data_IF_665856971165
#
_entry.id   IF_665856971165
#
_cell.length_a   1.000
_cell.length_b   1.000
_cell.length_c   1.000
_cell.angle_alpha   90.00
_cell.angle_beta   90.00
_cell.angle_gamma   90.00
#
_symmetry.space_group_name_H-M   'P 1'
#
loop_
_entity.id
_entity.type
_entity.pdbx_description
1 polymer ?
#
# COMPACT_ATOMS: atom_id res chain seq x y z
N UNK A 1 -25.71 24.16 14.64
CA UNK A 1 -24.60 24.47 13.76
C UNK A 1 -25.50 24.28 12.48
N UNK A 2 -25.51 24.56 11.23
CA UNK A 2 -25.93 23.86 10.04
C UNK A 2 -25.08 22.39 10.07
N UNK A 3 -25.92 21.27 9.55
CA UNK A 3 -25.54 19.94 9.87
C UNK A 3 -24.12 20.40 8.15
N UNK A 4 -23.21 19.92 8.24
CA UNK A 4 -22.22 20.01 7.28
C UNK A 4 -22.02 19.14 6.91
N UNK A 5 -22.79 19.06 5.19
CA UNK A 5 -23.06 18.26 4.00
C UNK A 5 -21.80 17.91 3.62
N UNK A 6 -20.94 16.77 4.15
CA UNK A 6 -19.55 16.35 3.46
C UNK A 6 -19.79 16.15 2.37
N UNK A 7 -20.98 14.94 1.78
CA UNK A 7 -21.38 15.31 0.04
C UNK A 7 -21.76 16.06 -0.29
N UNK A 8 -22.18 16.53 -1.63
CA UNK A 8 -22.70 17.25 -2.52
C UNK A 8 -23.13 16.50 -3.91
N UNK A 9 -24.21 16.15 -4.28
CA UNK A 9 -25.12 15.61 -4.78
C UNK A 9 -24.40 16.42 -6.33
N UNK A 10 -24.12 15.99 -7.25
CA UNK A 10 -23.13 16.43 -8.76
C UNK A 10 -24.10 16.27 -9.81
N UNK A 11 -24.77 15.06 -9.81
CA UNK A 11 -25.56 14.12 -11.06
C UNK A 11 -26.99 13.79 -10.50
N UNK A 12 -27.31 14.16 -10.97
CA UNK A 12 -29.05 13.10 -11.13
C UNK A 12 -29.32 12.20 -11.36
N UNK A 13 -29.44 11.20 -10.44
CA UNK A 13 -29.65 9.80 -11.37
C UNK A 13 -30.58 9.72 -12.23
N UNK A 14 -30.03 8.39 -13.27
CA UNK A 14 -30.46 8.61 -14.51
C UNK A 14 -31.45 7.19 -14.79
N UNK A 15 -33.37 6.90 -15.12
CA UNK A 15 -33.28 5.14 -15.07
C UNK A 15 -32.94 5.12 -15.82
N UNK A 16 -33.45 3.49 -16.09
CA UNK A 16 -32.69 2.71 -16.92
C UNK A 16 -33.42 2.85 -18.66
N UNK A 17 -32.63 3.11 -19.96
CA UNK A 17 -32.57 2.90 -20.91
C UNK A 17 -31.88 2.72 -21.94
N UNK A 18 -31.99 2.01 -23.15
CA UNK A 18 -31.05 1.04 -24.46
C UNK A 18 -30.16 0.24 -23.57
N UNK A 19 -30.97 -0.49 -22.93
CA UNK A 19 -30.30 -1.90 -22.42
C UNK A 19 -29.32 -1.37 -20.74
N UNK A 20 -28.88 -0.16 -20.53
CA UNK A 20 -28.58 0.41 -19.91
C UNK A 20 -28.97 0.42 -18.76
N UNK A 21 -28.17 -0.01 -17.22
CA UNK A 21 -28.79 -0.01 -16.22
C UNK A 21 -29.13 1.49 -15.44
N UNK A 22 -30.09 1.34 -14.49
CA UNK A 22 -30.35 2.64 -14.11
C UNK A 22 -29.41 2.67 -13.01
N UNK A 23 -28.64 4.42 -12.70
CA UNK A 23 -27.99 4.93 -12.31
C UNK A 23 -28.01 5.50 -11.12
N UNK A 24 -27.60 5.55 -10.04
CA UNK A 24 -27.75 5.95 -8.62
C UNK A 24 -28.04 7.73 -8.75
N UNK A 25 -28.28 8.68 -8.19
CA UNK A 25 -27.34 10.10 -8.46
C UNK A 25 -25.73 9.98 -7.82
N UNK A 26 -25.21 10.80 -8.56
CA UNK A 26 -23.39 10.86 -7.96
C UNK A 26 -23.75 12.07 -7.18
N UNK A 27 -22.64 11.52 -5.95
CA UNK A 27 -22.09 12.73 -4.66
C UNK A 27 -20.86 12.44 -4.78
N UNK A 28 -20.25 13.49 -4.65
CA UNK A 28 -18.86 13.89 -4.48
C UNK A 28 -18.57 14.62 -3.07
N UNK A 29 -17.35 14.58 -2.65
CA UNK A 29 -16.72 15.45 -1.25
C UNK A 29 -17.06 16.97 -1.91
N UNK A 30 -17.56 17.52 -0.33
CA UNK A 30 -17.39 18.91 -0.47
C UNK A 30 -16.61 19.72 -1.18
N UNK A 31 -15.54 18.99 -0.69
CA UNK A 31 -14.13 19.64 -1.06
C UNK A 31 -13.40 19.56 -2.39
N UNK A 32 -14.58 18.69 -3.02
CA UNK A 32 -14.44 18.47 -4.74
C UNK A 32 -15.72 18.63 -5.74
N UNK A 33 -16.28 19.40 -5.26
CA UNK A 33 -17.65 19.89 -5.44
C UNK A 33 -17.60 19.49 -7.38
N UNK A 34 -16.14 20.79 -7.81
CA UNK A 34 -16.28 20.67 -9.19
C UNK A 34 -14.90 19.88 -9.87
N UNK A 35 -14.79 19.11 -9.24
CA UNK A 35 -13.86 18.04 -9.33
C UNK A 35 -12.58 18.40 -8.58
N UNK A 36 -11.89 17.24 -9.07
CA UNK A 36 -9.76 17.49 -8.34
C UNK A 36 -9.80 18.25 -10.06
N UNK A 37 -8.19 18.96 -8.99
CA UNK A 37 -6.95 19.93 -10.05
C UNK A 37 -6.89 18.91 -11.09
N UNK A 38 -6.47 19.03 -12.32
CA UNK A 38 -6.02 18.62 -13.30
C UNK A 38 -4.63 17.78 -12.55
N UNK A 39 -4.15 16.74 -13.36
CA UNK A 39 -2.94 15.92 -12.55
C UNK A 39 -1.45 17.05 -13.46
N UNK A 40 -0.78 16.86 -12.44
CA UNK A 40 0.74 17.25 -12.64
C UNK A 40 0.59 17.11 -14.00
N UNK A 41 1.13 17.86 -14.87
CA UNK A 41 2.35 18.20 -16.14
C UNK A 41 2.95 17.07 -16.48
N UNK A 42 3.02 16.15 -17.46
CA UNK A 42 3.73 14.70 -17.31
C UNK A 42 3.42 13.34 -16.54
N UNK A 43 2.30 13.44 -15.44
CA UNK A 43 1.76 12.64 -14.94
C UNK A 43 0.37 12.05 -15.45
N UNK A 44 0.77 10.88 -16.29
CA UNK A 44 -0.23 10.04 -16.91
C UNK A 44 -0.21 8.54 -16.59
N UNK A 45 0.35 8.36 -16.14
CA UNK A 45 0.47 6.88 -15.23
C UNK A 45 1.30 6.51 -14.49
N UNK A 46 0.77 5.28 -13.22
CA UNK A 46 1.74 4.90 -12.09
C UNK A 46 2.67 4.95 -12.54
N UNK A 47 3.53 4.73 -13.29
CA UNK A 47 4.79 4.63 -13.20
C UNK A 47 5.33 6.10 -13.55
N UNK A 48 4.71 6.95 -14.27
CA UNK A 48 5.50 8.42 -14.24
C UNK A 48 5.52 8.58 -12.64
N UNK A 49 4.58 8.21 -11.68
CA UNK A 49 4.70 8.76 -9.98
C UNK A 49 6.22 8.03 -9.55
N UNK A 50 6.27 7.03 -9.91
CA UNK A 50 7.64 6.29 -9.60
C UNK A 50 8.92 6.99 -10.23
N UNK A 51 8.75 7.30 -11.33
CA UNK A 51 10.03 8.12 -12.50
C UNK A 51 10.26 9.37 -11.84
N UNK A 52 8.99 10.28 -12.16
CA UNK A 52 9.06 11.64 -11.38
C UNK A 52 9.93 11.41 -9.99
N UNK A 53 9.19 10.65 -9.43
CA UNK A 53 9.98 10.36 -7.82
C UNK A 53 11.56 10.35 -7.86
N UNK A 54 11.98 9.52 -8.75
CA UNK A 54 13.31 9.15 -8.95
C UNK A 54 14.02 10.42 -9.37
N UNK A 55 13.95 11.02 -10.38
CA UNK A 55 14.27 12.17 -11.16
C UNK A 55 14.54 12.89 -9.78
N UNK A 56 13.50 13.39 -9.21
CA UNK A 56 13.33 14.19 -8.30
C UNK A 56 14.16 14.21 -7.16
N UNK A 57 14.29 12.82 -6.41
CA UNK A 57 14.80 12.63 -4.77
C UNK A 57 15.70 11.26 -5.24
N UNK A 58 16.51 11.13 -6.03
CA UNK A 58 17.24 9.98 -6.23
C UNK A 58 18.07 9.05 -5.09
N UNK A 59 18.19 9.55 -4.40
CA UNK A 59 19.23 9.33 -2.86
C UNK A 59 18.18 9.65 -1.83
N UNK A 60 16.91 9.76 -1.79
CA UNK A 60 16.14 9.56 -0.66
C UNK A 60 15.63 7.93 -0.36
N UNK A 61 15.72 7.54 1.12
CA UNK A 61 15.24 6.61 1.43
C UNK A 61 13.74 6.37 0.72
N UNK A 62 13.21 4.76 -0.14
CA UNK A 62 12.73 4.56 -0.40
C UNK A 62 11.76 3.27 0.47
N UNK A 63 12.48 2.10 0.16
CA UNK A 63 11.78 1.01 0.74
C UNK A 63 12.89 0.53 1.78
N UNK A 64 11.98 0.31 2.92
CA UNK A 64 12.60 -0.21 4.17
C UNK A 64 12.39 -1.37 4.75
N UNK A 65 13.36 -2.34 4.94
CA UNK A 65 12.84 -3.60 6.11
C UNK A 65 13.45 -3.77 6.91
N UNK A 66 13.37 -5.10 8.08
CA UNK A 66 14.22 -5.25 8.98
C UNK A 66 14.89 -6.00 8.99
N UNK A 67 16.53 -5.82 8.82
CA UNK A 67 17.68 -6.77 8.95
C UNK A 67 17.41 -7.57 9.91
N UNK A 68 17.40 -8.87 9.43
CA UNK A 68 17.74 -10.39 10.63
C UNK A 68 19.16 -10.39 10.76
N UNK A 69 19.60 -9.95 12.00
CA UNK A 69 20.57 -10.42 12.24
C UNK A 69 20.83 -11.70 13.49
N UNK A 70 21.34 -12.74 13.26
CA UNK A 70 21.30 -13.61 14.55
C UNK A 70 19.96 -14.40 14.85
N UNK A 71 19.83 -14.66 13.69
CA UNK A 71 17.74 -14.69 13.92
C UNK A 71 17.03 -13.54 14.60
N UNK A 72 17.50 -12.79 14.93
CA UNK A 72 16.79 -11.27 15.62
C UNK A 72 16.57 -10.01 14.61
N UNK A 73 15.49 -9.16 14.47
CA UNK A 73 14.98 -8.34 14.25
C UNK A 73 15.65 -7.35 14.51
N UNK A 74 16.64 -6.70 13.58
CA UNK A 74 17.46 -5.72 14.01
C UNK A 74 17.08 -4.11 13.20
N UNK A 75 17.86 -3.02 13.12
CA UNK A 75 17.48 -2.07 12.52
C UNK A 75 16.89 -1.96 11.02
N UNK A 76 15.90 -1.10 10.48
CA UNK A 76 15.50 -1.09 9.45
C UNK A 76 16.98 -0.57 8.19
N UNK A 77 17.28 -1.44 7.28
CA UNK A 77 17.56 -1.36 6.03
C UNK A 77 16.94 -0.62 4.76
N UNK A 78 17.62 0.01 4.16
CA UNK A 78 16.89 0.97 3.07
C UNK A 78 17.62 0.86 1.83
N UNK A 79 16.93 0.99 0.74
CA UNK A 79 17.19 0.99 -0.90
C UNK A 79 16.58 2.71 -1.11
N UNK A 80 17.47 3.15 -1.68
CA UNK A 80 17.11 4.51 -2.35
C UNK A 80 15.90 4.39 -3.79
N UNK A 81 15.49 5.79 -3.84
CA UNK A 81 14.35 5.50 -4.85
C UNK A 81 16.04 5.22 -6.25
N UNK A 82 16.94 5.50 -6.63
CA UNK A 82 17.53 5.09 -8.21
C UNK A 82 17.97 3.69 -7.48
N UNK A 83 18.66 3.06 -6.05
CA UNK A 83 18.69 1.67 -6.13
C UNK A 83 17.25 1.00 -6.58
N UNK A 84 16.02 1.31 -6.22
CA UNK A 84 14.68 0.84 -6.54
C UNK A 84 14.59 0.67 -7.86
N UNK A 85 14.51 1.68 -9.12
CA UNK A 85 14.49 1.95 -10.17
C UNK A 85 15.32 1.41 -11.36
N UNK A 86 16.76 1.00 -10.66
CA UNK A 86 17.55 0.20 -11.75
C UNK A 86 17.42 -1.47 -10.97
N UNK A 87 16.76 -1.95 -10.02
CA UNK A 87 16.24 -3.25 -9.58
C UNK A 87 14.86 -3.17 -10.61
N UNK A 88 14.03 -2.48 -10.61
CA UNK A 88 12.95 -2.34 -11.11
C UNK A 88 12.79 -2.55 -12.66
N UNK A 89 13.85 -1.87 -13.37
CA UNK A 89 13.99 -1.38 -14.76
C UNK A 89 15.04 -3.52 -15.38
N UNK A 90 15.55 -3.85 -14.12
CA UNK A 90 16.15 -5.38 -14.62
C UNK A 90 15.18 -6.34 -14.41
N UNK A 91 14.14 -5.92 -13.58
CA UNK A 91 12.90 -7.03 -13.44
C UNK A 91 11.66 -6.91 -14.53
N UNK A 92 11.78 -5.73 -15.02
CA UNK A 92 10.96 -5.29 -16.15
C UNK A 92 11.48 -6.00 -17.22
N UNK A 93 12.98 -5.58 -17.41
CA UNK A 93 13.80 -6.80 -18.31
C UNK A 93 13.30 -7.93 -19.10
N UNK A 94 13.88 -9.06 -17.48
CA UNK A 94 13.43 -10.01 -17.20
C UNK A 94 12.11 -10.25 -17.67
N UNK A 95 10.76 -9.51 -17.55
CA UNK A 95 9.89 -9.85 -17.29
C UNK A 95 9.36 -9.52 -19.25
N UNK A 96 10.01 -9.05 -19.76
CA UNK A 96 9.94 -8.94 -21.09
C UNK A 96 10.40 -10.12 -21.52
N UNK A 97 11.98 -10.77 -21.20
CA UNK A 97 12.29 -12.02 -21.69
C UNK A 97 11.73 -12.64 -21.62
N UNK A 98 10.87 -13.06 -20.98
CA UNK A 98 9.58 -14.03 -20.42
C UNK A 98 8.95 -13.75 -21.94
N UNK A 99 8.58 -12.98 -22.40
CA UNK A 99 7.34 -12.54 -23.45
C UNK A 99 6.65 -12.14 -23.27
N UNK A 100 5.91 -10.71 -22.07
CA UNK A 100 5.44 -10.33 -21.66
C UNK A 100 5.30 -8.96 -22.52
N UNK A 101 3.94 -8.25 -23.11
CA UNK A 101 4.00 -7.30 -23.22
C UNK A 101 2.82 -6.39 -22.42
N UNK A 102 2.82 -5.29 -23.22
CA UNK A 102 1.77 -4.05 -22.85
C UNK A 102 0.15 -4.98 -22.51
N UNK A 103 -0.27 -5.00 -21.63
CA UNK A 103 -1.44 -5.72 -21.21
C UNK A 103 -1.43 -7.06 -20.78
N UNK A 104 -0.54 -7.70 -20.41
CA UNK A 104 -0.08 -9.02 -20.20
C UNK A 104 -0.43 -8.85 -18.55
N UNK A 105 -0.75 -10.22 -17.80
CA UNK A 105 -1.31 -10.15 -16.66
C UNK A 105 -0.03 -10.55 -15.61
N UNK A 106 0.54 -9.68 -14.32
CA UNK A 106 1.27 -10.44 -13.75
C UNK A 106 0.58 -10.91 -12.09
N UNK A 107 0.73 -11.19 -11.79
CA UNK A 107 0.28 -12.23 -10.41
C UNK A 107 1.67 -11.89 -9.40
N UNK A 108 0.93 -11.19 -8.36
CA UNK A 108 2.03 -11.08 -7.17
C UNK A 108 0.83 -11.49 -5.37
N UNK A 109 2.09 -12.35 -5.12
CA UNK A 109 1.83 -13.16 -4.05
C UNK A 109 2.45 -13.47 -2.65
N UNK A 110 1.97 -12.78 -1.79
CA UNK A 110 2.95 -12.67 -0.52
C UNK A 110 2.76 -11.55 0.53
N UNK A 111 2.97 -11.69 1.92
CA UNK A 111 3.20 -10.03 2.23
C UNK A 111 3.95 -8.56 1.93
N UNK A 112 3.30 -7.94 2.02
CA UNK A 112 4.04 -6.48 2.09
C UNK A 112 5.67 -6.72 1.93
N UNK A 113 6.29 -6.29 1.26
CA UNK A 113 7.58 -6.55 1.31
C UNK A 113 8.68 -5.58 0.29
N UNK A 114 9.90 -4.87 0.24
CA UNK A 114 10.12 -4.09 -0.64
C UNK A 114 10.59 -5.09 -2.65
N UNK A 115 10.56 -6.40 -2.41
CA UNK A 115 10.53 -7.46 -3.94
C UNK A 115 8.88 -6.93 -3.90
N UNK A 116 8.06 -7.04 -3.46
CA UNK A 116 6.67 -6.69 -4.08
C UNK A 116 6.57 -5.40 -4.87
N UNK A 117 6.58 -4.33 -4.23
CA UNK A 117 6.67 -2.88 -4.44
C UNK A 117 7.66 -2.71 -5.96
N UNK A 118 9.09 -3.36 -5.55
CA UNK A 118 9.97 -3.19 -7.24
C UNK A 118 9.39 -4.11 -8.41
N UNK A 119 9.11 -5.50 -8.25
CA UNK A 119 8.09 -6.03 -9.13
C UNK A 119 6.49 -5.05 -9.94
N UNK A 120 5.87 -4.41 -9.10
CA UNK A 120 4.77 -3.68 -9.68
C UNK A 120 5.17 -2.44 -9.69
N UNK A 121 6.30 -2.06 -9.90
CA UNK A 121 6.90 -0.66 -10.77
C UNK A 121 7.23 -1.21 -11.81
N UNK A 122 7.99 -2.11 -11.91
CA UNK A 122 8.50 -2.72 -13.37
C UNK A 122 7.35 -3.22 -13.90
N UNK A 123 6.09 -3.27 -13.86
CA UNK A 123 4.92 -3.52 -14.28
C UNK A 123 4.30 -2.76 -14.32
N UNK A 124 4.25 -1.38 -13.89
CA UNK A 124 3.58 0.04 -14.67
C UNK A 124 4.37 0.47 -15.58
N UNK A 125 5.84 0.44 -15.46
CA UNK A 125 7.20 0.42 -16.32
C UNK A 125 6.40 0.02 -17.47
N UNK A 126 6.32 -1.10 -17.64
CA UNK A 126 6.46 -1.64 -18.99
C UNK A 126 4.48 -2.13 -19.27
N UNK A 127 3.90 -0.98 -18.69
CA UNK A 127 2.36 -1.61 -18.87
C UNK A 127 1.70 -3.07 -19.06
N UNK A 128 2.37 -3.64 -18.02
CA UNK A 128 2.16 -4.96 -17.68
C UNK A 128 0.78 -4.72 -16.35
N UNK A 129 -0.43 -5.40 -16.35
CA UNK A 129 -1.27 -5.14 -15.46
C UNK A 129 -0.93 -5.82 -14.09
N UNK A 130 -0.43 -5.48 -13.34
CA UNK A 130 -0.53 -5.84 -11.32
C UNK A 130 -1.46 -6.61 -11.08
N UNK A 131 -1.36 -8.29 -10.78
CA UNK A 131 -2.81 -8.55 -10.15
C UNK A 131 -2.76 -9.08 -8.70
N UNK A 132 -2.77 -8.25 -8.16
CA UNK A 132 -2.05 -8.28 -6.69
C UNK A 132 -3.06 -9.81 -5.55
N UNK A 133 -2.78 -10.70 -5.25
CA UNK A 133 -2.88 -11.76 -4.60
C UNK A 133 -2.95 -11.63 -3.19
N UNK A 134 -4.27 -11.99 -2.48
CA UNK A 134 -4.00 -11.39 -0.66
C UNK A 134 -3.27 -12.92 -0.45
N UNK A 135 -2.46 -12.14 0.82
CA UNK A 135 -1.48 -13.52 1.58
C UNK A 135 -2.44 -14.29 2.51
N UNK A 136 -3.46 -14.45 2.69
CA UNK A 136 -4.51 -14.50 3.23
C UNK A 136 -5.30 -16.16 2.26
N UNK A 137 -5.70 -15.95 1.30
CA UNK A 137 -5.97 -16.74 0.47
C UNK A 137 -5.68 -17.96 0.83
N UNK A 138 -6.28 -19.38 0.34
CA UNK A 138 -5.82 -20.90 0.30
C UNK A 138 -6.08 -20.72 -1.40
N UNK A 139 -5.19 -21.82 -2.08
CA UNK A 139 -4.85 -22.53 -3.38
C UNK A 139 -6.33 -21.77 -4.10
N UNK A 140 -7.36 -22.76 -3.68
CA UNK A 140 -8.68 -22.93 -5.00
C UNK A 140 -9.29 -21.01 -5.44
N UNK A 141 -8.95 -19.87 -4.06
CA UNK A 141 -8.97 -19.14 -4.57
C UNK A 141 -8.16 -18.20 -5.65
N UNK A 142 -6.68 -18.86 -4.87
CA UNK A 142 -5.37 -18.28 -5.98
C UNK A 142 -5.80 -19.28 -7.36
N UNK A 143 -6.29 -19.75 -7.76
CA UNK A 143 -6.42 -20.93 -8.86
C UNK A 143 -7.34 -20.22 -9.86
N UNK A 144 -8.93 -19.66 -8.88
CA UNK A 144 -9.15 -19.28 -9.80
C UNK A 144 -9.42 -17.74 -10.59
N UNK A 145 -8.42 -17.31 -9.46
CA UNK A 145 -7.72 -15.58 -9.67
C UNK A 145 -6.85 -15.82 -11.05
N UNK A 146 -5.88 -16.93 -10.79
CA UNK A 146 -4.55 -16.41 -11.74
C UNK A 146 -5.08 -17.33 -13.32
N UNK A 147 -6.37 -17.97 -13.44
CA UNK A 147 -7.08 -18.52 -14.32
C UNK A 147 -7.86 -17.43 -14.55
N UNK A 148 -8.33 -17.00 -14.15
CA UNK A 148 -9.69 -15.92 -14.90
C UNK A 148 -8.98 -14.33 -14.92
N UNK A 149 -8.03 -14.41 -14.57
CA UNK A 149 -7.51 -12.98 -14.65
C UNK A 149 -6.68 -13.36 -15.84
N UNK A 150 -6.17 -14.53 -17.13
CA UNK A 150 -5.22 -15.46 -17.48
C UNK A 150 -3.69 -14.88 -16.88
N UNK A 151 -3.28 -15.19 -15.35
CA UNK A 151 -2.09 -14.44 -15.34
C UNK A 151 -0.93 -15.26 -15.89
N UNK A 152 0.08 -14.54 -16.31
CA UNK A 152 1.36 -15.49 -17.24
C UNK A 152 2.23 -15.87 -16.73
N UNK A 153 2.62 -14.69 -15.73
CA UNK A 153 3.67 -15.23 -14.73
C UNK A 153 3.22 -14.56 -13.10
N UNK A 154 4.00 -15.08 -12.06
CA UNK A 154 3.64 -15.08 -11.02
C UNK A 154 4.71 -14.91 -9.92
N UNK A 155 5.11 -13.31 -9.33
CA UNK A 155 5.85 -13.44 -8.00
C UNK A 155 5.20 -13.74 -6.64
N UNK A 156 6.11 -14.31 -5.82
CA UNK A 156 5.52 -15.14 -4.87
C UNK A 156 6.67 -15.28 -3.76
N UNK A 157 5.86 -14.82 -2.31
CA UNK A 157 7.01 -14.94 -1.44
C UNK A 157 6.99 -16.36 -1.31
N UNK A 158 8.70 -16.67 -0.54
CA UNK A 158 9.25 -17.67 -0.69
C UNK A 158 8.14 -19.42 -0.07
N UNK A 159 7.56 -18.53 0.99
CA UNK A 159 6.60 -19.19 1.79
C UNK A 159 5.40 -19.35 1.17
N UNK A 160 5.07 -18.81 0.01
CA UNK A 160 3.73 -18.61 -0.92
C UNK A 160 3.95 -19.68 -1.76
N UNK A 161 5.36 -20.13 -2.77
CA UNK A 161 5.49 -20.91 -3.70
C UNK A 161 4.90 -22.16 -3.40
N UNK A 162 4.71 -22.94 -2.54
CA UNK A 162 4.23 -24.28 -2.19
C UNK A 162 2.81 -24.34 -2.32
N UNK A 163 2.09 -23.34 -1.96
CA UNK A 163 0.47 -23.38 -2.15
C UNK A 163 0.10 -22.71 -3.42
N UNK A 164 0.79 -21.96 -4.43
CA UNK A 164 0.69 -21.73 -5.56
C UNK A 164 0.59 -23.25 -6.57
N UNK A 165 1.57 -23.59 -5.91
CA UNK A 165 2.03 -24.59 -6.62
C UNK A 165 0.73 -26.05 -6.77
N UNK A 166 -0.20 -25.81 -5.24
CA UNK A 166 -1.36 -26.52 -5.57
C UNK A 166 -1.89 -26.12 -6.69
N UNK A 167 -2.22 -25.01 -7.54
CA UNK A 167 -3.26 -24.44 -8.43
C UNK A 167 -3.14 -25.31 -9.73
N UNK A 168 -2.08 -26.39 -9.30
CA UNK A 168 -1.72 -26.86 -10.93
C UNK A 168 -2.85 -28.45 -10.67
N UNK A 169 -3.07 -29.16 -12.40
CA UNK A 169 -2.52 -28.23 -13.66
C UNK A 169 -3.35 -27.01 -13.68
N UNK A 170 -4.13 -27.10 -13.61
CA UNK A 170 -5.44 -25.77 -13.87
C UNK A 170 -4.81 -24.29 -14.26
N UNK A 171 -3.92 -23.90 -13.57
CA UNK A 171 -3.75 -22.37 -13.28
C UNK A 171 -2.37 -22.57 -14.39
N UNK A 172 -1.57 -23.62 -14.90
CA UNK A 172 -0.97 -24.17 -16.02
C UNK A 172 -1.30 -23.46 -17.62
N UNK A 173 -2.92 -23.45 -17.90
CA UNK A 173 -3.69 -23.65 -19.06
C UNK A 173 -2.43 -21.66 -19.49
N UNK A 174 -2.87 -20.77 -18.51
CA UNK A 174 -2.11 -19.87 -18.72
C UNK A 174 -1.06 -18.80 -18.15
N UNK A 175 -0.50 -19.50 -16.64
CA UNK A 175 0.79 -19.46 -15.91
C UNK A 175 1.58 -19.87 -16.79
N UNK A 176 2.94 -19.38 -17.32
CA UNK A 176 4.21 -20.24 -17.41
C UNK A 176 5.65 -19.71 -16.97
N UNK A 177 5.40 -18.51 -15.74
CA UNK A 177 6.57 -18.63 -15.06
C UNK A 177 6.03 -18.21 -13.99
N UNK A 178 6.86 -18.60 -12.91
CA UNK A 178 6.92 -18.35 -11.16
C UNK A 178 8.29 -17.79 -11.07
N UNK A 179 8.20 -16.99 -10.01
CA UNK A 179 9.21 -16.27 -9.52
C UNK A 179 9.21 -15.60 -8.53
N UNK A 180 10.19 -16.91 -7.68
CA UNK A 180 10.21 -16.45 -5.56
C UNK A 180 11.06 -15.16 -5.29
N UNK A 181 10.21 -14.42 -4.84
CA UNK A 181 11.56 -13.54 -3.51
C UNK A 181 12.25 -13.90 -3.17
N UNK A 182 12.32 -15.26 -2.74
CA UNK A 182 13.57 -15.73 -1.95
C UNK A 182 14.36 -17.13 -2.84
N UNK A 183 14.55 -17.69 -1.92
CA UNK A 183 15.45 -18.63 -2.77
C UNK A 183 14.31 -19.93 -3.63
N UNK A 184 15.11 -20.90 -4.23
CA UNK A 184 14.13 -22.06 -5.12
C UNK A 184 14.55 -23.58 -4.90
N UNK A 185 14.00 -24.46 -4.77
CA UNK A 185 14.58 -25.39 -4.72
C UNK A 185 14.90 -26.34 -6.09
N UNK A 186 16.00 -27.34 -6.34
CA UNK A 186 15.69 -27.97 -7.47
C UNK A 186 14.66 -29.01 -7.08
N UNK A 187 13.54 -29.66 -6.50
CA UNK A 187 12.59 -30.44 -6.14
C UNK A 187 11.60 -28.90 -6.42
N UNK A 188 11.47 -27.61 -6.32
CA UNK A 188 10.41 -27.30 -7.06
C UNK A 188 10.57 -26.71 -8.55
N UNK A 189 11.82 -26.87 -9.06
CA UNK A 189 12.34 -26.74 -10.61
C UNK A 189 12.01 -27.96 -10.88
N UNK A 190 12.08 -29.30 -10.70
CA UNK A 190 11.18 -30.36 -11.12
C UNK A 190 10.48 -30.41 -11.53
N UNK A 191 9.55 -30.31 -10.28
CA UNK A 191 7.71 -29.92 -10.01
C UNK A 191 7.26 -29.13 -11.21
N UNK A 192 7.42 -27.88 -11.28
CA UNK A 192 7.41 -26.94 -12.39
C UNK A 192 7.51 -26.89 -13.24
N UNK A 193 8.65 -27.85 -13.80
CA UNK A 193 9.09 -28.33 -15.59
C UNK A 193 8.34 -29.55 -15.68
N UNK A 194 7.63 -30.15 -14.98
CA UNK A 194 6.47 -31.68 -15.57
C UNK A 194 5.55 -30.78 -15.96
N UNK A 195 4.94 -29.67 -15.86
CA UNK A 195 4.01 -28.90 -16.56
C UNK A 195 4.65 -27.65 -17.60
N UNK A 196 5.69 -27.85 -17.90
CA UNK A 196 6.38 -27.03 -18.78
C UNK A 196 6.55 -25.31 -18.56
N UNK A 197 6.53 -25.14 -17.25
CA UNK A 197 6.76 -24.06 -17.08
C UNK A 197 8.40 -23.82 -16.66
N UNK A 198 8.70 -22.68 -16.24
CA UNK A 198 9.77 -21.99 -15.79
C UNK A 198 9.70 -21.68 -13.71
N UNK A 199 10.95 -21.90 -13.29
CA UNK A 199 10.48 -21.49 -11.88
C UNK A 199 11.91 -20.83 -11.42
N UNK A 200 12.24 -19.44 -11.01
CA UNK A 200 13.44 -18.09 -10.62
C UNK A 200 13.50 -18.24 -9.45
N UNK A 201 14.85 -18.47 -8.64
CA UNK A 201 14.80 -17.15 -7.54
C UNK A 201 15.08 -15.70 -8.11
N UNK A 202 14.60 -14.76 -7.03
CA UNK A 202 14.71 -13.34 -7.40
C UNK A 202 15.56 -13.22 -7.47
N UNK A 203 17.17 -13.27 -7.49
CA UNK A 203 18.23 -13.05 -8.10
C UNK A 203 18.38 -13.69 -9.61
N UNK A 204 18.15 -14.83 -9.49
CA UNK A 204 18.25 -15.65 -10.93
C UNK A 204 16.98 -14.60 -11.76
N UNK A 205 16.21 -14.56 -10.89
CA UNK A 205 15.43 -13.44 -12.42
C UNK A 205 15.97 -12.13 -12.33
N UNK A 206 16.18 -11.36 -11.60
CA UNK A 206 16.83 -10.19 -11.63
C UNK A 206 18.22 -10.28 -12.86
N UNK A 207 18.76 -11.22 -13.39
CA UNK A 207 19.52 -11.92 -14.33
C UNK A 207 19.57 -11.53 -14.91
N UNK A 208 18.13 -12.49 -15.00
CA UNK A 208 17.29 -13.51 -16.70
C UNK A 208 18.01 -12.67 -18.23
N UNK A 209 17.55 -11.20 -17.87
CA UNK A 209 17.74 -10.91 -19.58
C UNK A 209 19.07 -10.44 -20.02
N UNK A 210 20.22 -10.41 -18.40
CA UNK A 210 21.47 -9.97 -19.05
C UNK A 210 21.32 -8.73 -19.59
N UNK A 211 22.25 -8.23 -20.43
CA UNK A 211 22.21 -7.19 -21.24
C UNK A 211 21.10 -6.50 -21.97
N UNK A 212 19.83 -7.32 -22.05
CA UNK A 212 18.81 -6.92 -23.04
C UNK A 212 18.00 -5.82 -22.25
N UNK A 213 17.62 -4.93 -23.34
CA UNK A 213 17.22 -3.58 -23.12
C UNK A 213 16.13 -3.43 -24.05
N UNK A 214 15.08 -3.56 -23.34
CA UNK A 214 13.45 -3.24 -23.81
C UNK A 214 12.81 -1.43 -23.99
N UNK A 215 12.15 -1.35 -25.32
CA UNK A 215 11.65 0.25 -25.05
C UNK A 215 10.61 0.12 -24.64
N UNK A 216 10.37 1.08 -23.28
CA UNK A 216 8.91 1.00 -22.22
C UNK A 216 7.73 1.50 -23.57
N UNK A 217 7.00 0.94 -23.57
CA UNK A 217 5.52 1.33 -23.89
C UNK A 217 4.79 2.84 -23.56
N UNK A 218 4.48 3.25 -24.56
CA UNK A 218 3.66 4.45 -24.07
C UNK A 218 2.37 4.53 -22.92
N UNK A 219 2.13 4.75 -21.47
CA UNK A 219 1.33 4.40 -20.72
C UNK A 219 0.33 5.63 -20.75
N UNK A 220 -1.00 5.41 -21.01
CA UNK A 220 -1.70 6.34 -20.86
C UNK A 220 -3.01 5.95 -19.48
N UNK A 221 -3.46 7.15 -19.45
CA UNK A 221 -4.48 7.47 -18.04
C UNK A 221 -5.39 6.65 -18.32
N UNK A 222 -6.11 5.90 -19.38
CA UNK A 222 -7.40 4.97 -19.12
C UNK A 222 -6.45 3.39 -19.26
N UNK A 223 -5.26 3.22 -19.78
CA UNK A 223 -4.45 1.84 -19.51
C UNK A 223 -5.50 1.65 -18.10
N UNK A 224 -4.97 0.19 -17.89
CA UNK A 224 -5.25 -0.68 -17.02
C UNK A 224 -4.13 -0.81 -16.21
N UNK A 225 -3.75 -0.20 -14.87
CA UNK A 225 -2.53 -0.77 -13.98
C UNK A 225 -2.40 -1.93 -13.04
N UNK A 226 -3.91 -1.92 -12.46
CA UNK A 226 -4.18 -3.23 -11.70
C UNK A 226 -5.40 -4.09 -11.62
N UNK A 227 -5.36 -5.09 -11.51
CA UNK A 227 -6.44 -5.98 -11.38
C UNK A 227 -6.52 -6.48 -9.85
N UNK A 228 -7.75 -6.09 -9.19
CA UNK A 228 -7.82 -6.21 -7.82
C UNK A 228 -9.14 -6.83 -7.48
N UNK A 229 -8.66 -8.03 -6.83
CA UNK A 229 -10.03 -9.09 -6.76
C UNK A 229 -10.77 -9.07 -5.33
N UNK A 230 -12.18 -8.94 -5.38
CA UNK A 230 -12.80 -8.64 -3.93
C UNK A 230 -14.03 -9.82 -4.07
N UNK A 231 -14.14 -10.16 -2.57
CA UNK A 231 -14.96 -11.12 -2.14
C UNK A 231 -16.57 -10.19 -1.81
N UNK A 232 -16.84 -10.63 -3.29
CA UNK A 232 -18.23 -10.02 -3.18
C UNK A 232 -19.13 -10.57 -2.07
N UNK A 233 -20.44 -10.35 -1.66
CA UNK A 233 -21.36 -10.92 -1.03
C UNK A 233 -21.93 -12.27 -0.99
N UNK A 234 -21.80 -12.73 -2.75
CA UNK A 234 -21.96 -14.15 -2.94
C UNK A 234 -21.12 -14.22 -3.87
N UNK A 235 -20.62 -15.33 -4.08
CA UNK A 235 -20.12 -16.41 -5.39
C UNK A 235 -18.40 -16.24 -5.55
N UNK A 236 -18.10 -16.30 -6.50
CA UNK A 236 -16.35 -16.44 -6.79
C UNK A 236 -15.78 -14.63 -6.53
N UNK A 237 -14.61 -14.62 -6.71
CA UNK A 237 -13.89 -13.49 -6.11
C UNK A 237 -13.99 -12.61 -7.52
N UNK A 238 -14.28 -10.94 -8.10
CA UNK A 238 -14.61 -10.29 -9.08
C UNK A 238 -13.38 -9.81 -9.04
N UNK A 239 -12.92 -9.58 -10.07
CA UNK A 239 -11.57 -8.82 -10.54
C UNK A 239 -12.09 -7.43 -11.01
N UNK A 240 -11.57 -6.48 -9.97
CA UNK A 240 -11.55 -5.19 -10.70
C UNK A 240 -10.74 -4.26 -11.28
N UNK A 241 -10.73 -3.89 -12.62
CA UNK A 241 -10.01 -3.30 -13.54
C UNK A 241 -9.90 -1.92 -13.21
N UNK A 242 -8.72 -1.58 -12.70
CA UNK A 242 -8.21 0.29 -11.96
C UNK A 242 -7.02 0.48 -12.91
N UNK A 243 -7.52 1.87 -13.99
CA UNK A 243 -6.80 2.28 -14.30
C UNK A 243 -5.45 3.26 -13.91
N UNK A 244 -4.94 3.71 -14.37
CA UNK A 244 -4.05 4.65 -14.52
C UNK A 244 -4.58 6.26 -14.21
N UNK A 245 -5.77 6.42 -14.31
CA UNK A 245 -6.06 7.68 -14.48
C UNK A 245 -6.82 7.79 -12.50
N UNK A 246 -7.30 6.49 -12.58
CA UNK A 246 -7.94 6.54 -10.97
C UNK A 246 -6.88 6.63 -10.00
N UNK A 247 -5.59 6.06 -9.87
CA UNK A 247 -4.91 6.15 -9.06
C UNK A 247 -4.20 7.72 -8.65
N UNK A 248 -3.95 8.18 -9.90
CA UNK A 248 -3.61 8.94 -10.03
C UNK A 248 -4.75 10.39 -9.22
N UNK A 249 -6.23 10.28 -10.17
CA UNK A 249 -6.78 10.77 -9.31
C UNK A 249 -7.01 11.23 -7.60
N UNK A 250 -6.53 9.43 -7.03
CA UNK A 250 -7.04 9.33 -5.63
C UNK A 250 -5.81 10.26 -4.78
N UNK A 251 -4.83 10.46 -5.34
CA UNK A 251 -3.52 10.79 -4.84
C UNK A 251 -3.49 12.27 -5.02
N UNK A 252 -4.36 12.82 -6.31
CA UNK A 252 -4.44 14.27 -6.00
C UNK A 252 -5.32 14.72 -5.22
N UNK A 253 -6.84 14.09 -4.65
CA UNK A 253 -7.77 13.79 -3.75
C UNK A 253 -7.12 14.04 -2.47
N UNK A 254 -6.42 12.92 -1.98
CA UNK A 254 -5.78 12.61 -0.97
C UNK A 254 -4.98 14.25 -0.27
N UNK A 255 -3.66 14.59 -1.19
CA UNK A 255 -3.20 15.49 -1.34
C UNK A 255 -3.96 17.14 -0.93
N UNK A 256 -5.51 17.06 -1.74
CA UNK A 256 -6.37 18.21 -1.55
C UNK A 256 -6.63 18.24 0.05
N UNK A 257 -7.02 17.00 0.47
CA UNK A 257 -7.72 17.15 1.58
C UNK A 257 -6.60 17.40 2.58
N UNK A 258 -5.65 16.94 2.69
CA UNK A 258 -4.83 16.91 3.95
C UNK A 258 -4.28 19.08 3.61
N UNK A 259 -4.36 19.22 2.45
CA UNK A 259 -3.89 20.84 2.17
C UNK A 259 -5.30 21.47 2.90
N UNK A 260 -6.64 20.93 2.66
CA UNK A 260 -7.65 21.73 3.39
C UNK A 260 -7.43 22.01 5.18
N UNK A 261 -6.71 20.92 5.59
CA UNK A 261 -6.52 20.75 7.27
C UNK A 261 -5.50 21.34 7.64
N UNK A 262 -4.45 22.32 6.52
CA UNK A 262 -3.39 22.94 6.46
C UNK A 262 -1.91 21.86 6.83
N UNK A 263 -2.50 20.49 6.82
CA UNK A 263 -1.44 19.03 6.63
C UNK A 263 -1.15 18.75 5.19
N UNK A 264 0.29 18.77 4.90
CA UNK A 264 0.89 17.77 3.59
C UNK A 264 2.07 16.92 3.94
N UNK A 265 1.79 15.71 2.88
CA UNK A 265 3.15 15.19 3.08
C UNK A 265 4.44 15.69 2.66
N UNK A 266 5.40 15.14 3.48
CA UNK A 266 6.93 15.91 2.98
C UNK A 266 7.53 14.43 2.72
N UNK A 267 9.06 14.76 2.37
CA UNK A 267 9.98 13.74 1.95
C UNK A 267 10.70 13.16 2.95
N UNK A 268 10.63 13.74 4.48
CA UNK A 268 11.12 13.21 5.69
C UNK A 268 9.66 12.16 5.91
N UNK A 269 8.42 12.36 5.51
CA UNK A 269 7.54 11.14 6.30
C UNK A 269 8.14 9.90 6.27
N UNK A 270 7.30 8.69 6.90
CA UNK A 270 7.96 7.62 7.22
C UNK A 270 6.84 6.61 7.43
N UNK A 271 6.37 5.97 6.43
CA UNK A 271 4.79 5.06 6.06
C UNK A 271 5.43 3.68 6.93
N UNK A 272 4.49 3.62 7.51
CA UNK A 272 4.46 1.88 8.10
C UNK A 272 3.60 0.57 7.40
N UNK A 273 4.16 0.18 5.82
CA UNK A 273 3.56 -0.55 4.98
C UNK A 273 2.82 -2.38 6.19
N UNK A 274 1.41 -1.86 6.99
CA UNK A 274 1.17 -3.07 7.25
C UNK A 274 -0.32 -3.87 6.71
N UNK A 275 -0.85 -3.00 6.19
CA UNK A 275 -2.25 -3.44 5.20
C UNK A 275 -1.88 -3.92 3.69
N UNK A 276 -3.12 -5.04 3.62
CA UNK A 276 -2.30 -5.72 2.33
C UNK A 276 -2.01 -4.80 1.21
N UNK A 277 -1.25 -5.01 0.26
CA UNK A 277 -1.06 -4.52 -1.06
C UNK A 277 -2.21 -4.82 -2.10
N UNK A 278 -2.68 -5.79 -1.33
CA UNK A 278 -3.89 -6.37 -2.34
C UNK A 278 -4.94 -5.60 -2.26
N UNK A 279 -5.19 -4.54 -1.29
CA UNK A 279 -6.31 -3.93 -1.14
C UNK A 279 -5.78 -2.41 -1.57
N UNK A 280 -6.57 -2.10 -2.06
CA UNK A 280 -6.78 -0.74 -2.80
C UNK A 280 -6.22 0.39 -1.75
N UNK A 281 -6.16 0.60 -0.61
CA UNK A 281 -6.24 1.30 0.01
C UNK A 281 -5.22 1.24 0.31
N UNK A 282 -4.15 0.47 1.00
CA UNK A 282 -2.81 0.44 1.08
C UNK A 282 -1.71 1.06 0.13
N UNK A 283 -2.55 0.70 -1.59
CA UNK A 283 -1.72 0.77 -2.64
C UNK A 283 -1.78 2.04 -3.22
N UNK A 284 -2.99 2.89 -2.48
CA UNK A 284 -2.99 4.34 -3.00
C UNK A 284 -1.81 4.60 -1.65
N UNK A 285 -1.92 4.94 -0.91
CA UNK A 285 -0.92 5.10 0.31
C UNK A 285 0.37 5.29 -0.36
N UNK A 286 0.96 3.81 -0.55
CA UNK A 286 2.03 3.44 -0.70
C UNK A 286 2.38 4.90 -2.09
N UNK A 287 1.76 4.67 -3.32
CA UNK A 287 1.60 5.08 -4.24
C UNK A 287 1.94 6.83 -4.10
N UNK A 288 1.14 7.31 -3.27
CA UNK A 288 1.15 8.77 -2.68
C UNK A 288 2.14 9.11 -2.16
N UNK A 289 2.91 7.67 -0.78
CA UNK A 289 4.22 8.15 -0.59
C UNK A 289 5.53 8.71 -1.23
N UNK A 290 4.99 7.07 -2.67
CA UNK A 290 5.82 7.79 -3.87
C UNK A 290 6.15 9.31 -4.56
N UNK A 291 5.04 9.93 -4.55
CA UNK A 291 4.73 10.72 -5.49
C UNK A 291 5.52 11.55 -4.57
N UNK A 292 5.64 11.79 -3.26
CA UNK A 292 6.24 12.75 -2.26
C UNK A 292 7.82 13.11 -2.32
N UNK A 293 8.50 11.31 -2.96
CA UNK A 293 9.63 10.63 -2.51
C UNK A 293 10.15 10.74 -1.31
N UNK A 294 9.12 10.07 -0.49
CA UNK A 294 9.00 9.98 1.39
C UNK A 294 9.59 8.31 0.95
N UNK A 295 9.61 8.00 2.32
CA UNK A 295 10.05 6.87 3.27
C UNK A 295 9.03 5.65 2.93
N UNK A 296 9.27 4.40 2.78
CA UNK A 296 8.15 3.10 3.25
C UNK A 296 8.98 2.07 4.04
N UNK A 297 8.35 1.74 5.30
CA UNK A 297 9.10 0.79 5.80
C UNK A 297 8.03 -0.61 5.90
N UNK A 298 8.22 -1.69 6.01
CA UNK A 298 7.44 -2.71 5.73
C UNK A 298 7.85 -3.62 7.16
N UNK A 299 6.93 -3.72 8.01
CA UNK A 299 6.60 -4.98 9.04
C UNK A 299 6.81 -6.01 8.61
N UNK A 300 6.66 -7.22 9.22
CA UNK A 300 7.40 -8.24 9.54
C UNK A 300 6.22 -9.69 9.12
N UNK A 301 5.12 -8.82 8.70
CA UNK A 301 3.95 -10.04 8.74
C UNK A 301 3.51 -10.37 9.72
N UNK A 302 3.88 -10.06 11.19
CA UNK A 302 3.15 -11.14 12.17
C UNK A 302 2.63 -9.43 13.10
N UNK A 303 1.39 -9.18 12.79
CA UNK A 303 0.70 -8.46 13.95
C UNK A 303 0.67 -8.04 15.35
N UNK A 304 1.74 -9.21 16.09
CA UNK A 304 2.11 -9.60 17.39
C UNK A 304 3.38 -8.82 17.10
N UNK A 305 4.35 -8.62 16.23
CA UNK A 305 4.85 -8.02 16.31
C UNK A 305 5.31 -6.72 15.93
N UNK A 306 4.17 -6.03 15.39
CA UNK A 306 3.77 -4.75 14.90
C UNK A 306 4.12 -3.37 15.43
N UNK A 307 3.33 -3.51 16.83
CA UNK A 307 3.79 -2.32 17.71
C UNK A 307 5.51 -2.36 18.23
N UNK A 308 6.13 -3.41 17.88
CA UNK A 308 7.96 -3.26 18.07
C UNK A 308 8.45 -2.97 16.69
N UNK A 309 7.68 -2.87 15.34
CA UNK A 309 8.41 -2.32 14.15
C UNK A 309 7.82 -0.89 14.19
N UNK A 310 7.04 -0.63 14.53
CA UNK A 310 6.27 0.71 14.70
C UNK A 310 6.97 1.66 15.79
N UNK A 311 7.98 1.07 16.72
CA UNK A 311 8.50 1.79 17.78
C UNK A 311 10.21 1.76 17.13
N UNK A 312 10.46 0.40 16.54
CA UNK A 312 11.55 0.87 15.74
C UNK A 312 11.72 1.93 14.71
N UNK A 313 10.56 1.60 14.11
CA UNK A 313 10.78 2.75 12.60
C UNK A 313 10.07 4.13 12.74
N UNK A 314 9.34 4.07 14.08
CA UNK A 314 9.05 5.51 13.74
C UNK A 314 8.28 6.47 13.23
N UNK A 315 7.30 5.10 12.58
CA UNK A 315 6.10 6.21 11.41
C UNK A 315 5.70 7.84 11.46
N UNK A 316 6.03 8.62 10.37
CA UNK A 316 4.95 9.76 10.74
C UNK A 316 3.44 9.54 10.19
N UNK A 317 3.54 8.71 9.46
CA UNK A 317 1.62 8.28 9.30
C UNK A 317 1.68 6.76 9.43
N UNK A 318 0.48 6.63 9.85
CA UNK A 318 -0.06 5.29 10.20
C UNK A 318 -1.73 4.92 9.88
N UNK A 319 -1.63 4.35 8.79
CA UNK A 319 -3.45 3.90 8.23
C UNK A 319 -3.55 2.96 9.15
N UNK A 320 -4.78 3.32 10.14
CA UNK A 320 -5.17 2.82 11.00
C UNK A 320 -6.61 1.87 10.88
N UNK A 321 -6.46 0.46 11.35
CA UNK A 321 -8.06 0.03 11.59
C UNK A 321 -8.44 -0.24 12.76
N UNK A 322 -9.72 -0.51 13.04
CA UNK A 322 -10.24 -0.40 14.44
C UNK A 322 -9.57 -1.74 15.19
N UNK A 323 -9.12 -2.66 15.26
CA UNK A 323 -8.42 -3.23 15.76
C UNK A 323 -6.73 -3.43 16.07
N UNK A 324 -6.00 -2.56 15.11
CA UNK A 324 -4.92 -2.27 15.26
C UNK A 324 -4.59 -0.79 16.43
N UNK A 325 -5.59 0.02 16.39
CA UNK A 325 -6.36 1.08 17.35
C UNK A 325 -5.84 0.67 18.82
N UNK A 326 -7.51 -0.59 18.91
CA UNK A 326 -7.66 -1.00 19.98
C UNK A 326 -6.47 -1.66 20.71
N UNK A 327 -5.74 -2.03 19.98
CA UNK A 327 -4.23 -3.02 20.35
C UNK A 327 -3.29 -1.89 20.91
N UNK A 328 -3.44 -1.05 20.01
CA UNK A 328 -2.29 0.54 20.12
C UNK A 328 -2.59 1.04 22.12
N UNK A 329 -3.74 0.97 21.68
CA UNK A 329 -4.42 1.81 22.79
C UNK A 329 -4.43 0.71 24.39
N UNK A 330 -4.61 -0.26 24.33
CA UNK A 330 -4.89 -1.69 25.18
C UNK A 330 -3.64 -1.50 25.23
N UNK A 331 -2.12 -1.86 24.68
CA UNK A 331 -0.71 -1.34 24.79
C UNK A 331 -0.22 -0.20 25.56
N UNK A 332 -0.76 0.72 25.09
CA UNK A 332 -0.38 2.19 26.39
C UNK A 332 -1.48 2.26 27.19
N UNK A 333 -2.11 1.78 27.40
CA UNK A 333 -3.73 1.80 28.81
C UNK A 333 -2.28 0.89 29.62
N UNK A 334 -1.64 -0.29 29.46
CA UNK A 334 -1.52 -0.93 30.46
C UNK A 334 -0.11 -0.45 31.03
N UNK A 335 0.79 0.50 29.94
CA UNK A 335 2.14 0.76 29.86
C UNK A 335 1.41 1.92 31.39
N UNK A 336 0.35 2.67 31.45
CA UNK A 336 0.67 4.04 31.77
C UNK A 336 0.36 3.21 33.05
N UNK A 337 -1.10 2.30 33.14
CA UNK A 337 -1.35 1.43 34.43
C UNK A 337 -0.20 1.28 35.40
N UNK A 338 0.42 0.39 34.93
CA UNK A 338 1.89 -0.45 35.22
C UNK A 338 3.48 1.38 36.01
N UNK A 339 2.55 2.45 35.79
CA UNK A 339 3.82 3.23 35.83
C UNK A 339 2.79 3.79 37.16
N UNK A 340 1.72 3.46 37.79
CA UNK A 340 1.08 4.00 39.65
C UNK A 340 0.57 5.34 39.07
N UNK A 341 -0.45 5.84 40.13
CA UNK A 341 -1.41 6.39 40.05
C UNK A 341 -0.79 7.94 39.59
N UNK A 342 -0.11 8.10 40.28
CA UNK A 342 0.67 9.27 39.61
C UNK A 342 0.93 10.23 38.64
N UNK A 343 1.60 8.91 37.49
CA UNK A 343 2.05 9.12 36.02
C UNK A 343 0.46 8.75 35.41
N UNK A 344 -0.14 7.95 35.78
CA UNK A 344 -1.70 7.67 34.95
C UNK A 344 -2.26 8.88 35.31
N UNK A 345 -1.79 9.73 36.62
CA UNK A 345 -3.02 11.14 36.44
C UNK A 345 -2.08 11.95 35.66
N UNK A 346 -1.19 12.25 35.71
CA UNK A 346 -0.31 13.07 34.69
C UNK A 346 -0.81 13.03 33.36
N UNK A 347 -0.49 12.12 33.18
CA UNK A 347 -0.61 11.66 31.87
C UNK A 347 -2.01 11.85 30.95
N UNK A 348 -3.40 11.42 31.78
CA UNK A 348 -4.37 11.83 31.71
C UNK A 348 -4.89 13.36 31.57
N UNK A 349 -4.19 14.28 32.27
CA UNK A 349 -4.63 15.94 33.14
C UNK A 349 -3.63 16.29 31.38
N UNK A 350 -2.18 15.92 30.96
CA UNK A 350 -1.76 16.31 30.02
C UNK A 350 -2.25 16.34 28.58
N UNK A 351 -2.90 14.58 28.24
CA UNK A 351 -4.01 14.51 27.21
C UNK A 351 -4.97 15.34 26.61
N UNK A 352 -5.73 15.40 28.29
CA UNK A 352 -6.95 16.71 28.11
C UNK A 352 -6.51 18.01 27.65
N UNK A 353 -5.46 18.33 27.84
CA UNK A 353 -4.89 19.48 27.73
C UNK A 353 -4.23 19.62 26.26
N UNK A 354 -4.13 18.45 25.79
CA UNK A 354 -3.18 19.10 24.28
C UNK A 354 -4.39 18.96 23.08
N UNK A 355 -5.54 17.74 24.03
CA UNK A 355 -6.56 17.46 23.20
C UNK A 355 -8.02 19.10 23.06
N UNK A 356 -7.60 19.74 23.92
CA UNK A 356 -8.10 20.80 24.14
C UNK A 356 -7.45 21.84 23.47
N UNK A 357 -6.57 21.99 23.23
CA UNK A 357 -5.49 22.77 22.59
C UNK A 357 -6.20 22.48 21.11
N UNK A 358 -5.78 21.49 20.56
CA UNK A 358 -6.37 20.86 19.22
C UNK A 358 -7.56 20.79 19.04
N UNK A 359 -8.49 20.92 20.00
CA UNK A 359 -10.13 21.26 19.31
C UNK A 359 -9.82 22.92 18.76
N UNK A 360 -9.42 23.78 19.76
CA UNK A 360 -9.11 25.30 19.23
C UNK A 360 -8.34 25.39 18.13
N UNK A 361 -7.73 24.32 16.97
CA UNK A 361 -7.25 24.51 16.28
C UNK A 361 -5.77 24.77 16.38
N UNK A 362 -4.98 24.39 16.78
CA UNK A 362 -3.57 24.16 17.13
C UNK A 362 -3.03 23.34 16.84
N UNK A 363 -1.97 23.30 15.91
CA UNK A 363 -1.53 22.13 15.31
C UNK A 363 -0.88 21.02 16.24
N UNK A 364 -0.94 19.62 15.94
CA UNK A 364 -0.61 18.84 17.14
C UNK A 364 1.08 18.94 17.69
N UNK A 365 2.43 19.26 17.20
CA UNK A 365 3.68 19.82 17.42
C UNK A 365 3.17 21.18 18.28
N UNK A 366 2.16 22.07 18.37
CA UNK A 366 2.10 23.48 19.18
C UNK A 366 0.96 22.86 20.43
N UNK A 367 0.05 22.51 20.05
CA UNK A 367 -0.80 22.21 21.22
C UNK A 367 -0.51 21.67 22.45
N UNK A 368 0.63 21.01 22.93
CA UNK A 368 1.25 20.70 24.42
C UNK A 368 2.72 20.46 24.14
N UNK A 369 3.61 21.49 23.18
CA UNK A 369 4.89 21.21 23.23
C UNK A 369 5.42 20.77 24.36
N UNK A 370 5.62 21.60 25.89
CA UNK A 370 6.28 20.97 26.74
C UNK A 370 5.61 19.25 27.28
N UNK A 371 4.01 19.25 27.45
CA UNK A 371 3.37 17.84 27.60
C UNK A 371 4.29 16.89 26.42
N UNK A 372 4.32 17.16 25.30
CA UNK A 372 5.28 16.06 24.54
C UNK A 372 6.74 16.13 24.84
N UNK A 373 7.48 16.64 25.56
CA UNK A 373 8.88 16.68 26.19
C UNK A 373 8.80 15.45 27.26
N UNK A 374 8.25 15.89 27.84
CA UNK A 374 8.19 15.85 29.57
C UNK A 374 7.53 14.41 29.56
N UNK A 375 5.86 14.43 29.52
CA UNK A 375 5.21 13.52 29.55
C UNK A 375 5.41 12.34 28.47
N UNK A 376 4.55 12.73 27.21
CA UNK A 376 4.58 12.19 26.46
C UNK A 376 5.44 10.99 25.35
N UNK A 377 6.75 11.85 25.50
CA UNK A 377 8.23 11.37 25.52
C UNK A 377 8.52 9.70 26.32
N UNK A 378 7.99 9.74 27.43
CA UNK A 378 8.43 8.39 28.45
C UNK A 378 7.28 7.29 27.97
N UNK A 379 6.25 7.91 27.06
CA UNK A 379 5.11 6.60 27.07
C UNK A 379 5.27 6.12 25.70
N UNK A 380 5.38 7.38 25.07
CA UNK A 380 5.70 7.00 23.56
C UNK A 380 7.10 7.63 23.44
N UNK A 381 7.88 6.05 23.29
CA UNK A 381 9.02 6.12 22.73
C UNK A 381 9.00 5.77 21.34
N UNK A 382 7.71 5.57 20.92
CA UNK A 382 7.47 5.14 19.41
C UNK A 382 6.98 6.31 19.10
N UNK A 383 7.44 7.08 18.16
CA UNK A 383 7.19 7.90 16.97
C UNK A 383 6.33 9.11 17.50
N UNK A 384 6.75 10.34 17.63
CA UNK A 384 6.16 11.75 18.72
C UNK A 384 4.99 12.32 17.57
N UNK A 385 4.96 12.37 16.52
CA UNK A 385 4.04 12.74 15.21
C UNK A 385 3.70 11.51 14.70
N UNK A 386 2.90 10.89 15.13
CA UNK A 386 2.24 9.67 14.05
C UNK A 386 0.71 10.50 14.38
N UNK A 387 0.49 10.58 12.15
CA UNK A 387 -0.65 10.98 11.58
C UNK A 387 -1.41 10.19 11.75
N UNK A 388 -2.65 9.54 11.93
CA UNK A 388 -3.46 8.43 11.34
C UNK A 388 -4.47 9.14 10.07
N UNK A 389 -4.62 8.13 9.23
CA UNK A 389 -5.42 8.09 8.24
C UNK A 389 -5.85 6.77 8.29
N UNK A 390 -7.57 6.71 8.68
CA UNK A 390 -8.66 6.03 8.84
C UNK A 390 -9.22 5.38 7.19
N UNK A 391 -9.69 4.32 7.54
CA UNK A 391 -10.36 3.46 6.37
C UNK A 391 -11.48 3.07 6.98
N UNK A 392 -13.27 3.16 6.47
CA UNK A 392 -13.54 2.59 6.36
C UNK A 392 -14.40 2.25 7.29
N UNK A 393 -14.89 3.34 8.70
CA UNK A 393 -15.48 2.33 9.45
C UNK A 393 -16.98 4.03 9.81
N UNK A 394 -17.79 3.05 9.76
CA UNK A 394 -19.90 4.03 10.03
C UNK A 394 -19.60 4.06 11.71
N UNK A 395 -18.42 3.19 12.45
CA UNK A 395 -19.17 3.53 13.98
C UNK A 395 -17.28 3.66 15.00
N UNK A 396 -16.86 4.50 15.06
CA UNK A 396 -15.70 4.51 15.65
C UNK A 396 -16.00 5.43 16.19
N UNK A 397 -15.72 4.74 18.30
CA UNK A 397 -15.69 5.55 18.84
C UNK A 397 -15.23 7.75 18.94
N UNK A 398 -15.94 8.47 19.44
CA UNK A 398 -16.15 9.81 18.70
C UNK A 398 -14.56 9.93 19.76
N UNK A 399 -13.67 9.13 20.32
CA UNK A 399 -12.49 9.58 21.06
C UNK A 399 -11.57 9.03 19.50
N UNK A 400 -11.71 8.52 18.92
CA UNK A 400 -10.73 8.03 17.98
C UNK A 400 -10.79 9.08 16.57
N UNK A 401 -11.40 10.13 16.69
CA UNK A 401 -11.68 10.68 15.51
C UNK A 401 -11.79 12.39 14.76
N UNK A 402 -10.42 12.49 15.66
CA UNK A 402 -9.91 13.66 15.39
C UNK A 402 -8.80 13.91 15.38
N UNK A 403 -8.15 12.99 15.46
CA UNK A 403 -6.20 12.69 14.60
C UNK A 403 -6.46 11.95 13.34
N UNK A 404 -7.81 12.00 12.57
CA UNK A 404 -7.85 11.16 11.44
C UNK A 404 -8.33 11.41 10.22
N UNK A 405 -7.65 11.25 8.91
CA UNK A 405 -8.23 11.85 7.69
C UNK A 405 -9.25 10.47 7.30
N UNK A 406 -10.20 10.82 7.71
CA UNK A 406 -11.03 9.97 6.48
C UNK A 406 -10.99 9.18 5.45
N UNK A 407 -10.70 8.32 4.73
CA UNK A 407 -10.85 8.39 3.31
C UNK A 407 -12.42 7.36 3.26
N UNK A 408 -13.27 7.76 2.42
CA UNK A 408 -14.55 7.15 2.29
C UNK A 408 -14.64 6.58 0.77
#
# INVERSE_FOLDING_TARGET
MAEMQHVVKVEEGRPAADGRPSVGPTYRSAFARDGFLAPVDGLDSCYDIFRMAVEKYPNNRMLGHRAIVDGKAGAYVWRTYKEVFDIANKIGNSIRSCGLTKGSRCGIYGANSPEWIITMEACNAHGVYCVPLYDTLGAGAIEFILCHAEVEIAFAEEKKVAELLKTFPKSTEFLKTIVSFGKVTQEQKEEVSKYGLSIYSWDEFISLAGDQEFDLPVNQRTDICTIMYTSGTTGDPKGVLISNASIICLIAGVDRLLNSVNERLEETDVYMSYLPLAHIFDRVVEELFMFHGASIGFWRGDVKLLVEDIGTLKPTILCAVPRVLDRIFSGLQAKISAGGFIKSTMFNLAYKFKQFRMMRGAKHNEAAAICDKVVFSKVFQHGSHCFFILYGVPNLLPSYSRNCVYCD
#
